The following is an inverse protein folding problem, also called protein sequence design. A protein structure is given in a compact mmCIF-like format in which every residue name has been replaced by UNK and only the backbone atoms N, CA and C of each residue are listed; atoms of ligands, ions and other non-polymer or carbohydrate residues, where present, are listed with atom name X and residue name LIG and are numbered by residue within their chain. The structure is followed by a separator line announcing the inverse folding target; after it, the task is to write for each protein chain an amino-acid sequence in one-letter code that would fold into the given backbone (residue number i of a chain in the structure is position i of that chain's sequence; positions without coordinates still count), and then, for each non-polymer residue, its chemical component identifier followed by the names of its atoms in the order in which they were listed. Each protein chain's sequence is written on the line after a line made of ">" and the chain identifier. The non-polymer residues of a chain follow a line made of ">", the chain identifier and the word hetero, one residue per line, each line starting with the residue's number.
data_IF_941351571073
#
_entry.id   IF_941351571073
#
_cell.length_a   1.000
_cell.length_b   1.000
_cell.length_c   1.000
_cell.angle_alpha   90.00
_cell.angle_beta   90.00
_cell.angle_gamma   90.00
#
_symmetry.space_group_name_H-M   'P 1'
#
loop_
_entity.id
_entity.type
_entity.pdbx_description
1 polymer ?
#
# COMPACT_ATOMS: atom_id res chain seq x y z
N UNK A 1 -2.92 -7.77 -23.48
CA UNK A 1 -2.50 -7.81 -22.19
C UNK A 1 -3.50 -7.13 -21.89
N UNK A 2 -3.43 -7.06 -20.00
CA UNK A 2 -4.45 -6.19 -19.46
C UNK A 2 -3.11 -5.78 -17.73
N UNK A 3 -3.67 -4.38 -18.03
CA UNK A 3 -3.10 -3.37 -16.98
C UNK A 3 -4.17 -3.03 -15.80
N UNK A 4 -3.29 -3.57 -14.70
CA UNK A 4 -4.32 -3.07 -13.08
C UNK A 4 -3.22 -1.92 -12.53
N UNK A 5 -4.18 -0.91 -12.19
CA UNK A 5 -3.89 0.33 -11.51
C UNK A 5 -3.80 -0.15 -9.80
N UNK A 6 -3.04 -0.93 -9.09
CA UNK A 6 -3.37 -0.95 -7.32
C UNK A 6 -3.08 0.60 -7.01
N UNK A 7 -3.59 1.13 -5.72
CA UNK A 7 -3.46 2.02 -4.88
C UNK A 7 -2.01 2.40 -4.29
N UNK A 8 -2.54 2.64 -2.68
CA UNK A 8 -0.69 2.50 -2.14
C UNK A 8 -0.83 0.92 -1.57
N UNK A 9 -0.32 -0.02 -1.73
CA UNK A 9 -0.04 -1.01 -1.14
C UNK A 9 0.25 -1.25 0.30
N UNK A 10 0.09 -1.85 1.39
CA UNK A 10 0.58 -1.78 2.40
C UNK A 10 0.58 -2.84 3.11
N UNK A 11 1.63 -3.93 3.82
CA UNK A 11 1.48 -4.63 4.28
C UNK A 11 2.82 -5.60 4.89
N UNK A 12 3.09 -7.21 5.13
CA UNK A 12 4.35 -7.55 5.38
C UNK A 12 5.10 -7.61 4.71
N UNK A 13 6.29 -7.47 4.50
CA UNK A 13 7.55 -7.77 4.06
C UNK A 13 7.85 -6.23 3.04
N UNK A 14 7.37 -4.82 3.47
CA UNK A 14 8.15 -3.58 3.24
C UNK A 14 9.55 -3.26 4.01
N UNK A 15 10.40 -4.13 2.88
CA UNK A 15 11.28 -4.13 3.70
C UNK A 15 12.34 -2.71 4.22
N UNK A 16 12.34 -1.43 2.83
CA UNK A 16 12.68 -0.45 3.08
C UNK A 16 11.81 0.69 3.80
N UNK A 17 11.16 0.21 4.43
CA UNK A 17 9.69 0.88 4.26
C UNK A 17 9.83 1.85 2.84
N UNK A 18 8.01 1.83 2.08
CA UNK A 18 7.44 2.63 1.43
C UNK A 18 7.50 3.99 1.75
N UNK A 19 7.03 4.78 1.02
CA UNK A 19 6.42 6.20 1.94
C UNK A 19 5.46 6.03 2.28
N UNK A 20 4.53 5.13 2.55
CA UNK A 20 3.17 4.72 2.85
C UNK A 20 3.40 4.19 4.27
N UNK A 21 4.51 2.88 4.26
CA UNK A 21 4.69 2.15 5.18
C UNK A 21 5.13 2.94 6.29
N UNK A 22 6.24 3.89 5.69
CA UNK A 22 6.82 4.67 6.87
C UNK A 22 5.98 5.76 7.27
N UNK A 23 5.25 6.29 6.54
CA UNK A 23 4.09 6.90 7.37
C UNK A 23 3.20 6.21 8.86
N UNK A 24 2.68 5.00 8.27
CA UNK A 24 2.45 4.67 9.55
C UNK A 24 3.58 3.70 10.50
N UNK A 25 4.92 3.58 10.09
CA UNK A 25 5.39 3.38 11.45
C UNK A 25 6.39 4.79 12.13
N UNK A 26 6.40 6.13 11.01
CA UNK A 26 6.47 7.55 11.76
C UNK A 26 5.00 7.49 12.89
N UNK A 27 4.28 7.22 12.40
CA UNK A 27 2.90 7.75 13.25
C UNK A 27 2.67 6.75 14.77
N UNK A 28 2.86 5.41 14.56
CA UNK A 28 3.08 4.57 15.74
C UNK A 28 4.37 4.61 16.67
N UNK A 29 5.62 5.63 16.07
CA UNK A 29 6.70 5.75 16.67
C UNK A 29 6.51 7.12 17.36
N UNK A 30 5.25 7.98 17.05
CA UNK A 30 4.90 9.21 17.63
C UNK A 30 5.80 9.73 17.06
N UNK A 31 6.44 9.80 16.25
CA UNK A 31 7.33 10.47 15.25
C UNK A 31 7.22 11.72 14.29
N UNK A 32 5.20 11.65 14.55
CA UNK A 32 4.82 12.60 13.35
C UNK A 32 3.93 13.58 14.05
N UNK A 33 4.87 14.82 14.60
CA UNK A 33 4.45 15.66 15.11
C UNK A 33 2.88 16.52 14.15
N UNK A 34 2.42 16.44 13.38
CA UNK A 34 1.90 17.34 12.08
C UNK A 34 1.37 16.02 11.13
N UNK A 35 0.06 16.60 10.84
CA UNK A 35 0.10 15.22 9.82
C UNK A 35 -1.16 16.44 9.30
N UNK A 36 -1.46 16.49 7.74
CA UNK A 36 -2.30 16.94 6.48
C UNK A 36 -3.33 16.44 6.35
N UNK A 37 -4.50 16.78 6.90
CA UNK A 37 -5.50 16.40 6.81
C UNK A 37 -6.34 16.06 5.23
N UNK A 38 -5.82 15.00 4.80
CA UNK A 38 -5.91 14.41 3.18
C UNK A 38 -6.59 13.23 3.10
N UNK A 39 -7.17 12.57 2.24
CA UNK A 39 -7.39 11.06 1.79
C UNK A 39 -6.80 10.62 1.27
N UNK A 40 -6.31 9.17 1.59
CA UNK A 40 -5.54 7.97 0.76
C UNK A 40 -6.33 6.76 0.98
N UNK A 41 -5.82 6.07 -0.11
CA UNK A 41 -7.15 4.97 -0.10
C UNK A 41 -5.64 3.88 -0.45
N UNK A 42 -5.63 3.23 0.85
CA UNK A 42 -4.95 2.23 1.74
C UNK A 42 -5.08 0.91 1.00
N UNK A 43 -4.42 -0.01 0.23
CA UNK A 43 -5.06 -1.64 0.15
C UNK A 43 -3.92 -2.45 0.52
N UNK A 44 -4.27 -4.04 1.49
CA UNK A 44 -3.37 -5.03 1.42
C UNK A 44 -2.90 -5.45 0.47
N UNK A 45 -1.34 -5.73 0.86
CA UNK A 45 -0.10 -6.10 -0.28
C UNK A 45 -0.74 -7.56 -0.95
N UNK A 46 -1.65 -8.11 0.02
CA UNK A 46 -1.75 -9.45 -0.50
C UNK A 46 -3.17 -9.24 -1.32
N UNK A 47 -3.93 -8.50 -1.33
CA UNK A 47 -5.37 -8.10 -2.01
C UNK A 47 -4.57 -7.85 -3.42
N UNK A 48 -4.00 -7.31 -3.46
CA UNK A 48 -3.18 -6.44 -5.01
C UNK A 48 -3.10 -7.75 -5.76
N UNK A 49 -2.40 -8.87 -4.67
CA UNK A 49 -1.33 -9.81 -5.29
C UNK A 49 -2.51 -10.97 -6.11
N UNK A 50 -3.66 -10.79 -5.44
CA UNK A 50 -5.01 -11.39 -5.70
C UNK A 50 -5.13 -11.03 -6.79
N UNK A 51 -5.55 -9.77 -6.81
CA UNK A 51 -5.91 -9.32 -8.15
C UNK A 51 -5.28 -9.37 -9.27
N UNK A 52 -3.86 -9.16 -9.19
CA UNK A 52 -2.80 -9.58 -10.23
C UNK A 52 -2.94 -10.61 -10.92
N UNK A 53 -3.20 -11.51 -10.18
CA UNK A 53 -3.44 -13.00 -10.55
C UNK A 53 -4.46 -13.62 -11.14
N UNK A 54 -5.55 -13.01 -10.68
CA UNK A 54 -7.00 -12.68 -11.00
C UNK A 54 -6.75 -11.82 -12.56
N UNK A 55 -6.43 -11.16 -12.70
CA UNK A 55 -6.46 -10.11 -13.79
C UNK A 55 -5.36 -10.80 -15.35
N UNK A 56 -4.52 -12.06 -15.07
CA UNK A 56 -3.25 -12.93 -15.43
C UNK A 56 -4.31 -13.92 -15.80
N UNK A 57 -5.16 -14.71 -14.94
CA UNK A 57 -6.08 -15.55 -15.84
C UNK A 57 -7.29 -15.28 -16.33
N UNK A 58 -7.55 -14.08 -16.42
CA UNK A 58 -8.55 -13.51 -17.21
C UNK A 58 -8.66 -13.24 -19.07
N UNK A 59 -7.46 -13.71 -19.38
CA UNK A 59 -6.94 -13.02 -20.30
C UNK A 59 -6.01 -15.21 -21.37
#
# INVERSE_FOLDING_TARGET
>A
MVVVNPTAPVGPWDVKPTPTGKVILDFLKAKMPAYVKTGLNFVDVSDVVEGHILAAKKV
#
